data_IF_469865812718
#
_entry.id   IF_469865812718
#
_cell.length_a   1.000
_cell.length_b   1.000
_cell.length_c   1.000
_cell.angle_alpha   90.00
_cell.angle_beta   90.00
_cell.angle_gamma   90.00
#
_symmetry.space_group_name_H-M   'P 1'
#
loop_
_entity.id
_entity.type
_entity.pdbx_description
1 polymer ?
#
# COMPACT_ATOMS: atom_id res chain seq x y z
N UNK A 1 -17.79 -12.96 -11.97
CA UNK A 1 -18.27 -12.06 -10.47
C UNK A 1 -17.54 -11.82 -9.67
N UNK A 2 -17.39 -10.59 -9.02
CA UNK A 2 -16.70 -10.21 -7.67
C UNK A 2 -16.72 -8.97 -7.58
N UNK A 3 -18.53 -8.71 -7.34
CA UNK A 3 -18.64 -7.09 -6.58
C UNK A 3 -18.75 -7.18 -5.33
N UNK A 4 -18.48 -7.96 -4.46
CA UNK A 4 -18.16 -8.00 -3.42
C UNK A 4 -16.39 -7.79 -2.97
N UNK A 5 -15.39 -8.67 -3.43
CA UNK A 5 -13.87 -8.23 -3.85
C UNK A 5 -14.04 -7.08 -3.97
N UNK A 6 -14.37 -6.73 -5.12
CA UNK A 6 -14.16 -5.53 -6.22
C UNK A 6 -14.79 -4.36 -5.21
N UNK A 7 -15.76 -4.22 -4.63
CA UNK A 7 -16.06 -3.01 -3.75
C UNK A 7 -15.39 -2.97 -2.75
N UNK A 8 -14.91 -4.17 -1.61
CA UNK A 8 -13.69 -3.84 -0.74
C UNK A 8 -12.24 -3.98 -1.19
N UNK A 9 -11.78 -4.30 -2.59
CA UNK A 9 -10.40 -3.61 -2.61
C UNK A 9 -10.74 -2.16 -3.14
N UNK A 10 -11.56 -1.12 -3.63
CA UNK A 10 -11.55 -0.09 -3.67
C UNK A 10 -11.95 0.43 -1.78
N UNK A 11 -12.89 0.16 -1.21
CA UNK A 11 -13.13 0.62 -0.26
C UNK A 11 -11.53 0.51 0.72
N UNK A 12 -10.54 0.08 0.29
CA UNK A 12 -9.23 -0.06 1.14
C UNK A 12 -8.58 1.08 0.68
N UNK A 13 -8.75 1.87 -0.39
CA UNK A 13 -8.09 3.03 -0.71
C UNK A 13 -8.96 4.16 -0.31
N UNK A 14 -10.06 4.30 0.17
CA UNK A 14 -10.98 5.91 1.12
C UNK A 14 -9.98 6.72 1.96
N UNK A 15 -9.78 5.61 2.69
CA UNK A 15 -8.92 6.43 3.97
C UNK A 15 -7.74 6.85 2.88
N UNK A 16 -6.93 6.83 2.23
CA UNK A 16 -5.72 7.48 1.24
C UNK A 16 -6.30 8.83 0.78
N UNK A 17 -7.49 8.44 0.14
CA UNK A 17 -8.13 9.48 -0.86
C UNK A 17 -8.82 10.39 0.22
N UNK A 18 -9.36 10.06 1.49
CA UNK A 18 -9.49 11.48 2.66
C UNK A 18 -8.48 12.02 3.06
N UNK A 19 -7.31 11.25 3.32
CA UNK A 19 -6.29 11.79 3.56
C UNK A 19 -5.72 12.98 2.60
N UNK A 20 -5.28 12.32 1.90
CA UNK A 20 -4.97 13.27 0.64
C UNK A 20 -5.91 14.24 0.43
N UNK A 21 -7.17 14.61 0.56
CA UNK A 21 -8.27 15.61 0.42
C UNK A 21 -7.66 16.60 2.05
N UNK A 22 -7.20 15.88 2.78
CA UNK A 22 -7.03 16.97 4.56
C UNK A 22 -5.99 17.57 4.09
N UNK A 23 -4.23 17.11 3.60
CA UNK A 23 -3.31 17.58 3.13
C UNK A 23 -3.55 18.62 2.42
N UNK A 24 -4.11 18.60 1.37
CA UNK A 24 -4.68 19.39 0.27
C UNK A 24 -5.24 20.92 1.31
N UNK A 25 -6.11 20.75 2.46
CA UNK A 25 -6.88 21.77 2.90
C UNK A 25 -6.22 22.22 4.04
N UNK A 26 -5.27 21.29 4.59
CA UNK A 26 -4.96 21.47 6.45
C UNK A 26 -3.52 21.76 6.11
N UNK A 27 -2.76 22.54 6.28
CA UNK A 27 -1.27 23.14 5.90
C UNK A 27 -0.97 22.66 7.12
N UNK A 28 -0.99 22.68 8.17
CA UNK A 28 -0.57 22.97 9.55
C UNK A 28 -0.62 21.20 10.11
N UNK A 29 -1.64 20.97 9.35
CA UNK A 29 -1.61 18.74 10.02
C UNK A 29 -1.42 18.00 9.03
N UNK A 30 -0.14 18.19 7.89
CA UNK A 30 0.14 17.50 7.21
C UNK A 30 1.21 16.68 7.75
N UNK A 31 2.07 16.85 8.24
CA UNK A 31 2.83 15.70 9.14
C UNK A 31 1.75 14.62 9.71
N UNK A 32 1.12 14.72 10.68
CA UNK A 32 0.25 14.18 10.98
C UNK A 32 -0.60 13.08 10.31
N UNK A 33 -1.22 13.78 8.85
CA UNK A 33 -1.66 13.51 7.48
C UNK A 33 -1.01 11.96 6.96
N UNK A 34 0.01 12.33 6.61
CA UNK A 34 1.09 11.80 6.53
C UNK A 34 1.80 10.53 7.17
N UNK A 35 1.95 10.92 8.60
CA UNK A 35 2.15 9.50 9.45
C UNK A 35 0.99 8.67 9.54
N UNK A 36 -0.53 9.42 9.70
CA UNK A 36 -1.34 8.29 9.71
C UNK A 36 -1.68 7.52 8.04
N UNK A 37 -1.15 7.78 7.10
CA UNK A 37 -1.02 7.52 5.83
C UNK A 37 -0.31 6.52 6.05
N UNK A 38 1.10 6.74 6.67
CA UNK A 38 1.82 5.34 6.49
C UNK A 38 1.49 4.19 7.04
N UNK A 39 1.15 4.83 8.67
CA UNK A 39 0.28 3.70 9.28
C UNK A 39 -0.71 2.86 8.40
N UNK A 40 -1.93 3.15 7.73
CA UNK A 40 -2.85 3.24 7.57
C UNK A 40 -2.35 1.50 6.30
N UNK A 41 -1.16 2.20 5.42
CA UNK A 41 -0.11 1.68 4.20
C UNK A 41 0.22 -0.06 5.22
N UNK A 42 1.16 0.46 6.10
CA UNK A 42 1.33 -0.81 6.70
C UNK A 42 0.02 -1.35 7.07
N UNK A 43 -0.84 -1.44 7.44
CA UNK A 43 -1.85 -2.69 7.94
C UNK A 43 -1.94 -3.24 6.40
N UNK A 44 -2.50 -2.54 5.31
CA UNK A 44 -2.81 -2.82 3.88
C UNK A 44 -1.63 -3.90 3.45
N UNK A 45 -0.90 -3.50 4.07
CA UNK A 45 0.64 -3.72 3.36
C UNK A 45 0.57 -5.60 4.00
N UNK A 46 0.36 -5.32 5.09
CA UNK A 46 0.45 -6.45 5.96
C UNK A 46 -0.10 -7.47 5.48
N UNK A 47 -1.76 -7.31 5.72
CA UNK A 47 -2.62 -7.91 5.35
C UNK A 47 -2.38 -8.61 3.74
N UNK A 48 -1.78 -8.14 3.00
CA UNK A 48 -1.39 -8.28 1.83
C UNK A 48 -0.58 -9.30 1.27
N UNK A 49 0.71 -8.74 2.32
CA UNK A 49 1.92 -9.79 2.27
C UNK A 49 1.50 -11.24 2.99
N UNK A 50 0.84 -11.26 4.35
CA UNK A 50 0.13 -12.21 4.99
C UNK A 50 -0.31 -13.17 4.08
N UNK A 51 -1.45 -12.77 2.78
CA UNK A 51 -2.23 -13.57 1.68
C UNK A 51 -1.44 -14.20 1.44
N UNK A 52 -0.41 -13.56 0.68
CA UNK A 52 0.52 -14.01 -0.37
C UNK A 52 1.48 -15.11 0.76
N UNK A 53 1.89 -14.72 1.93
CA UNK A 53 3.01 -15.92 2.68
C UNK A 53 2.17 -16.97 2.58
N UNK A 54 1.00 -16.93 3.13
CA UNK A 54 0.15 -17.90 3.03
C UNK A 54 0.19 -18.68 1.76
N UNK A 55 0.50 -18.48 0.79
CA UNK A 55 0.02 -19.27 -0.49
C UNK A 55 1.32 -19.71 -0.52
N UNK A 56 2.76 -19.12 -0.33
CA UNK A 56 4.04 -19.66 -0.43
C UNK A 56 4.29 -20.68 0.09
N UNK A 57 3.72 -20.46 1.86
CA UNK A 57 3.77 -22.04 2.78
C UNK A 57 3.24 -22.89 2.00
N UNK A 58 1.94 -23.20 1.46
CA UNK A 58 1.24 -24.11 0.77
C UNK A 58 2.06 -24.78 -0.27
N UNK A 59 2.83 -23.96 -1.11
CA UNK A 59 3.91 -24.15 -2.29
C UNK A 59 5.13 -24.75 -1.46
N UNK A 60 5.25 -24.72 -0.27
CA UNK A 60 6.73 -24.90 0.10
C UNK A 60 7.96 -24.29 -0.50
N UNK A 61 7.39 -23.05 -1.12
CA UNK A 61 8.89 -22.48 -1.81
C UNK A 61 8.82 -21.43 -0.38
N UNK A 62 10.37 -21.72 0.22
CA UNK A 62 10.89 -20.73 1.60
C UNK A 62 11.41 -19.59 0.96
N UNK A 63 11.88 -19.59 -0.23
CA UNK A 63 12.45 -18.34 -1.03
C UNK A 63 10.95 -17.36 -1.47
N UNK A 64 9.76 -17.86 -1.49
CA UNK A 64 9.16 -17.02 -1.51
C UNK A 64 8.33 -17.07 -0.35
N UNK A 65 8.26 -17.70 0.57
CA UNK A 65 7.74 -17.16 1.90
C UNK A 65 8.63 -15.91 2.74
N UNK A 66 9.92 -16.13 2.21
CA UNK A 66 10.09 -14.77 2.57
C UNK A 66 10.79 -13.53 1.75
N UNK A 67 10.14 -13.82 0.63
CA UNK A 67 9.82 -12.40 -0.35
C UNK A 67 8.40 -12.01 0.06
N UNK A 68 7.60 -12.81 0.11
CA UNK A 68 6.10 -12.51 0.43
C UNK A 68 5.92 -11.27 1.88
N UNK A 69 6.76 -12.00 2.79
CA UNK A 69 6.99 -11.48 4.41
C UNK A 69 7.71 -9.74 4.41
N UNK A 70 9.04 -9.71 3.47
CA UNK A 70 9.72 -8.52 2.94
C UNK A 70 8.78 -7.23 2.83
N UNK A 71 7.79 -7.01 2.45
CA UNK A 71 7.24 -5.82 2.40
C UNK A 71 6.68 -5.30 3.49
N UNK A 72 5.81 -6.28 4.61
CA UNK A 72 5.80 -6.21 5.69
C UNK A 72 6.61 -5.46 6.96
N UNK A 73 7.97 -6.55 6.76
CA UNK A 73 9.00 -5.64 7.45
C UNK A 73 9.14 -4.24 7.09
N UNK A 74 9.69 -4.61 6.06
CA UNK A 74 9.96 -2.66 5.14
C UNK A 74 8.89 -1.75 5.07
N UNK A 75 7.64 -2.20 5.70
CA UNK A 75 6.20 -1.08 5.87
C UNK A 75 6.84 -0.80 7.02
N UNK A 76 7.20 -1.93 8.53
CA UNK A 76 7.41 -1.59 9.52
C UNK A 76 8.20 -0.17 9.76
N UNK A 77 9.48 -0.67 9.19
CA UNK A 77 10.59 0.39 9.15
C UNK A 77 10.39 1.44 8.83
N UNK A 78 9.51 1.66 7.73
CA UNK A 78 9.03 3.06 6.80
C UNK A 78 8.42 3.54 7.82
N UNK A 79 7.33 3.38 8.80
CA UNK A 79 6.82 3.81 9.49
C UNK A 79 8.13 4.35 11.05
N UNK A 80 8.87 3.46 11.48
CA UNK A 80 9.60 3.94 12.07
C UNK A 80 10.59 5.31 11.98
N UNK A 81 11.15 4.72 10.51
CA UNK A 81 11.56 6.07 10.01
C UNK A 81 10.71 7.11 10.01
N UNK A 82 9.39 7.06 9.61
CA UNK A 82 8.62 8.68 9.84
C UNK A 82 8.52 8.70 10.98
N UNK A 83 8.53 7.98 12.30
CA UNK A 83 8.19 8.87 13.34
C UNK A 83 9.35 9.21 13.95
N UNK A 84 10.76 8.98 13.34
CA UNK A 84 12.30 9.93 13.76
C UNK A 84 12.33 10.67 12.95
N UNK A 85 11.84 10.57 11.40
CA UNK A 85 12.17 11.91 10.04
C UNK A 85 10.97 12.71 9.70
N UNK A 86 10.77 13.03 8.65
CA UNK A 86 9.44 13.84 8.11
C UNK A 86 8.70 12.40 7.21
N UNK A 87 7.37 12.21 7.82
CA UNK A 87 6.94 11.27 7.10
C UNK A 87 6.39 11.66 5.95
N UNK A 88 6.90 12.68 5.39
CA UNK A 88 6.08 12.69 3.96
C UNK A 88 7.27 12.25 3.05
N UNK A 89 8.45 12.32 3.56
CA UNK A 89 9.64 11.48 2.55
C UNK A 89 9.44 10.30 2.24
N UNK A 90 8.75 9.15 3.57
CA UNK A 90 8.68 8.02 3.66
C UNK A 90 7.31 7.52 2.59
N UNK A 91 6.01 8.61 2.26
CA UNK A 91 5.36 8.40 1.18
C UNK A 91 5.98 7.37 -0.12
N UNK A 92 6.95 8.32 -0.69
CA UNK A 92 7.34 7.06 -2.01
C UNK A 92 7.88 6.45 -1.47
N UNK A 93 8.97 5.30 -0.43
CA UNK A 93 8.89 4.91 -0.29
C UNK A 93 7.69 3.33 0.28
N UNK A 94 6.52 3.95 0.76
CA UNK A 94 5.24 3.29 0.83
C UNK A 94 4.63 2.65 -0.17
N UNK A 95 4.51 3.82 -1.53
CA UNK A 95 4.23 3.07 -2.79
C UNK A 95 4.95 2.70 -3.54
N UNK A 96 6.65 2.61 -3.43
CA UNK A 96 7.40 1.67 -3.66
C UNK A 96 6.69 0.25 -3.82
N UNK A 97 6.14 0.25 -2.22
CA UNK A 97 5.68 -1.20 -1.81
C UNK A 97 4.84 -1.64 -2.28
N UNK A 98 3.43 -1.05 -2.44
CA UNK A 98 2.57 -1.08 -2.97
C UNK A 98 2.77 -1.74 -4.65
N UNK A 99 3.71 -1.19 -5.47
CA UNK A 99 4.24 -1.74 -6.74
C UNK A 99 4.57 -3.03 -6.43
N UNK A 100 5.22 -3.47 -5.58
CA UNK A 100 6.12 -4.42 -5.48
C UNK A 100 4.96 -5.28 -5.20
N UNK A 101 3.92 -5.54 -4.19
CA UNK A 101 3.12 -5.91 -3.86
C UNK A 101 1.92 -6.86 -5.02
N UNK A 102 1.77 -5.47 -5.95
CA UNK A 102 1.58 -5.95 -7.35
C UNK A 102 1.81 -6.44 -8.22
N UNK A 103 3.04 -6.37 -8.34
CA UNK A 103 3.66 -7.57 -8.71
C UNK A 103 3.89 -9.10 -8.22
N UNK A 104 3.81 -8.88 -7.21
CA UNK A 104 3.55 -9.79 -6.40
C UNK A 104 2.05 -11.14 -6.32
N UNK A 105 1.64 -10.28 -6.56
CA UNK A 105 -0.04 -10.31 -6.94
C UNK A 105 -0.18 -11.40 -8.66
N UNK A 106 0.33 -10.54 -9.40
CA UNK A 106 1.22 -10.98 -10.52
C UNK A 106 1.55 -12.75 -10.90
N UNK A 107 2.53 -12.76 -10.03
CA UNK A 107 3.27 -13.91 -10.01
C UNK A 107 2.52 -14.49 -8.95
N UNK A 108 1.71 -14.70 -8.04
CA UNK A 108 0.74 -15.61 -7.46
C UNK A 108 -1.02 -15.90 -7.61
N UNK A 109 -0.67 -14.85 -8.94
CA UNK A 109 -2.37 -14.65 -8.98
C UNK A 109 -2.84 -15.98 -9.56
N UNK A 110 -2.06 -16.91 -10.04
CA UNK A 110 -2.86 -18.58 -10.10
C UNK A 110 -3.88 -18.28 -11.42
N UNK A 111 -4.76 -19.03 -10.73
CA UNK A 111 -5.87 -19.30 -11.21
C UNK A 111 -7.03 -17.72 -10.85
N UNK A 112 -6.91 -17.22 -9.91
CA UNK A 112 -7.40 -16.10 -9.88
C UNK A 112 -8.10 -15.25 -11.43
N UNK A 113 -7.62 -14.99 -11.37
CA UNK A 113 -8.40 -14.76 -13.21
C UNK A 113 -7.54 -12.92 -13.67
N UNK A 114 -7.90 -12.84 -14.67
CA UNK A 114 -7.21 -11.78 -15.16
C UNK A 114 -7.70 -10.18 -14.67
N UNK A 115 -9.03 -10.46 -14.06
CA UNK A 115 -10.52 -9.83 -13.55
C UNK A 115 -10.19 -9.17 -12.47
N UNK A 116 -9.52 -9.61 -11.27
CA UNK A 116 -8.77 -9.43 -10.08
C UNK A 116 -7.49 -8.79 -10.09
N UNK A 117 -6.73 -8.69 -11.53
CA UNK A 117 -5.37 -8.73 -11.65
C UNK A 117 -5.83 -6.51 -11.59
N UNK A 118 -6.83 -6.88 -12.90
CA UNK A 118 -7.13 -5.32 -13.70
C UNK A 118 -7.29 -4.67 -12.37
N UNK A 119 -8.43 -5.26 -11.26
CA UNK A 119 -9.10 -4.40 -9.90
C UNK A 119 -7.98 -4.28 -9.22
N UNK A 120 -6.65 -4.90 -8.86
CA UNK A 120 -5.49 -4.72 -8.42
C UNK A 120 -4.77 -3.54 -9.15
N UNK A 121 -4.37 -3.41 -10.20
CA UNK A 121 -4.22 -2.42 -10.82
C UNK A 121 -4.64 -1.34 -11.45
N UNK A 122 -6.01 -1.48 -11.21
CA UNK A 122 -6.62 0.11 -10.81
C UNK A 122 -6.33 0.96 -9.37
N UNK A 123 -6.52 0.02 -8.38
CA UNK A 123 -6.20 0.01 -7.08
C UNK A 123 -4.88 0.70 -6.92
N UNK A 124 -3.88 0.52 -7.01
CA UNK A 124 -2.39 0.59 -7.24
C UNK A 124 -2.22 1.85 -7.71
N UNK A 125 -2.28 2.03 -9.03
CA UNK A 125 -2.49 3.20 -9.82
C UNK A 125 -3.12 4.22 -8.88
N UNK A 126 -4.47 3.86 -8.37
CA UNK A 126 -4.76 5.17 -7.85
C UNK A 126 -4.19 5.57 -6.43
N UNK A 127 -3.73 4.54 -5.72
CA UNK A 127 -3.19 4.57 -4.46
C UNK A 127 -1.51 5.60 -4.80
N UNK A 128 -0.70 5.05 -5.91
CA UNK A 128 0.11 5.73 -6.38
C UNK A 128 -0.23 7.20 -6.75
N UNK A 129 -1.20 7.30 -7.70
CA UNK A 129 -1.69 8.80 -8.08
C UNK A 129 -1.85 10.11 -6.28
N UNK A 130 -2.09 9.47 -5.59
CA UNK A 130 -2.82 10.36 -4.67
C UNK A 130 -1.36 10.16 -3.42
N UNK A 131 -0.77 9.33 -3.51
CA UNK A 131 1.02 9.30 -3.07
C UNK A 131 1.46 10.87 -3.49
N UNK A 132 1.78 10.78 -5.01
CA UNK A 132 2.34 11.79 -5.64
C UNK A 132 1.33 13.31 -5.01
N UNK A 133 -0.16 13.44 -5.27
CA UNK A 133 -0.48 14.63 -4.45
C UNK A 133 0.09 14.89 -3.57
N UNK A 134 -0.97 13.68 -2.60
CA UNK A 134 -0.30 13.74 -1.04
C UNK A 134 1.21 14.59 -0.82
N UNK A 135 2.63 13.63 -1.64
CA UNK A 135 4.10 14.15 -1.63
C UNK A 135 4.34 15.69 -1.77
N UNK A 136 3.41 16.06 -3.27
CA UNK A 136 3.69 17.13 -3.95
C UNK A 136 3.40 18.18 -3.20
N UNK A 137 2.18 17.97 -2.52
CA UNK A 137 1.63 19.38 -1.81
C UNK A 137 2.21 19.03 -0.50
N UNK A 138 3.01 18.39 -0.04
CA UNK A 138 3.57 18.79 1.23
C UNK A 138 4.76 18.47 1.20
N UNK A 139 5.52 18.90 -0.05
CA UNK A 139 7.26 19.38 -0.29
C UNK A 139 7.07 20.80 -0.45
N UNK A 140 5.90 21.55 -0.04
CA UNK A 140 5.87 23.30 -0.20
C UNK A 140 6.21 23.92 0.51
N UNK A 141 6.34 22.94 1.82
CA UNK A 141 6.58 23.35 3.64
C UNK A 141 7.70 22.67 4.45
#
# INVERSE_FOLDING_TARGET
>A
MFKTPKILTYAGVVPFFFLTVLMLYQTQSQIVFAFLYLIYGGFIISFLAGSHWKQAVMNKDDGLQILCMMPTILAVFIIILGMVFNPVWMLPMLMVLFVWLYRLDTKLSGDVGLEYLLIRRNVTVLFCTLVIISFAVSYEF
#
